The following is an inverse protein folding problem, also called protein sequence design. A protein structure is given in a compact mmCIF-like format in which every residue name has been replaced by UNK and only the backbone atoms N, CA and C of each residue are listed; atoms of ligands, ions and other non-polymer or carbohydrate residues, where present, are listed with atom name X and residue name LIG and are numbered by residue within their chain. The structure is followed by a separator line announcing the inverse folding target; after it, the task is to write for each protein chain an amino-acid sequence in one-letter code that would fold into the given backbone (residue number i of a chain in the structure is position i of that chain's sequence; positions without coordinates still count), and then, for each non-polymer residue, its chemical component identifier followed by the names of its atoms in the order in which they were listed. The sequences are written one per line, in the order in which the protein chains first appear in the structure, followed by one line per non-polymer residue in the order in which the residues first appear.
data_IF_822950007103
#
_entry.id   IF_822950007103
#
_cell.length_a   1.000
_cell.length_b   1.000
_cell.length_c   1.000
_cell.angle_alpha   90.00
_cell.angle_beta   90.00
_cell.angle_gamma   90.00
#
_symmetry.space_group_name_H-M   'P 1'
#
loop_
_entity.id
_entity.type
_entity.pdbx_description
1 polymer ?
#
# COMPACT_ATOMS: atom_id res chain seq x y z
N UNK A 1 48.84 11.55 9.99
CA UNK A 1 49.71 12.67 10.06
C UNK A 1 51.12 12.60 10.14
N UNK A 2 52.12 13.09 9.70
CA UNK A 2 53.51 13.48 10.32
C UNK A 2 53.71 14.67 9.76
N UNK A 3 54.78 15.30 11.24
CA UNK A 3 55.39 16.41 11.34
C UNK A 3 56.78 16.33 11.33
N UNK A 4 57.26 17.31 10.43
CA UNK A 4 58.65 17.25 10.40
C UNK A 4 59.70 17.74 11.64
N UNK A 5 59.05 18.33 12.44
CA UNK A 5 59.61 18.78 13.62
C UNK A 5 58.90 17.81 14.75
N UNK A 6 58.62 16.44 15.03
CA UNK A 6 57.67 16.00 15.91
C UNK A 6 56.93 16.78 16.84
N UNK A 7 56.08 17.82 16.21
CA UNK A 7 55.27 18.07 17.30
C UNK A 7 54.07 17.23 17.42
N UNK A 8 53.34 17.36 18.17
CA UNK A 8 51.69 16.70 18.66
C UNK A 8 50.49 17.17 17.76
N UNK A 9 50.21 16.45 16.75
CA UNK A 9 49.19 16.95 15.90
C UNK A 9 47.95 16.38 16.66
N UNK A 10 46.94 17.86 16.46
CA UNK A 10 45.60 17.56 16.48
C UNK A 10 45.25 17.61 15.10
N UNK A 11 43.94 16.52 15.18
CA UNK A 11 42.90 15.95 13.87
C UNK A 11 41.90 17.06 13.84
N UNK A 12 41.26 17.93 12.95
CA UNK A 12 39.85 19.24 13.04
C UNK A 12 38.86 18.04 12.02
N UNK A 13 38.14 17.87 12.08
CA UNK A 13 36.82 17.21 10.74
C UNK A 13 36.44 18.74 9.75
N UNK A 14 37.64 19.01 8.63
CA UNK A 14 36.97 19.94 7.95
C UNK A 14 35.71 20.05 6.90
N UNK A 15 35.35 18.79 6.13
CA UNK A 15 34.23 18.37 5.95
C UNK A 15 33.44 17.12 6.30
N UNK A 16 32.27 17.07 6.62
CA UNK A 16 31.30 16.09 7.01
C UNK A 16 31.03 14.97 6.10
N UNK A 17 30.87 13.72 6.07
CA UNK A 17 30.18 13.20 4.98
C UNK A 17 29.12 13.44 4.56
N UNK A 18 27.75 13.17 3.32
CA UNK A 18 26.62 13.34 3.09
C UNK A 18 25.75 12.36 3.38
N UNK A 19 26.29 11.28 3.52
CA UNK A 19 25.76 10.13 2.76
C UNK A 19 25.91 9.03 4.46
N UNK A 20 26.25 9.48 5.68
CA UNK A 20 26.81 9.18 7.09
C UNK A 20 26.92 10.43 8.31
N UNK A 21 27.47 9.53 9.27
CA UNK A 21 28.16 10.09 10.11
C UNK A 21 29.32 9.75 10.84
N UNK A 22 30.32 10.87 10.82
CA UNK A 22 31.04 10.14 11.95
C UNK A 22 31.46 10.70 13.35
N UNK A 23 31.62 9.64 14.22
CA UNK A 23 31.43 9.62 15.68
C UNK A 23 33.07 9.48 15.88
N UNK A 24 33.26 9.93 17.96
CA UNK A 24 34.15 9.95 18.43
C UNK A 24 34.21 8.44 19.16
N UNK A 25 35.33 7.58 19.13
CA UNK A 25 34.79 6.24 19.92
C UNK A 25 35.49 6.45 21.33
N UNK A 26 36.23 7.60 21.40
CA UNK A 26 36.69 7.81 23.19
C UNK A 26 35.63 8.68 23.43
N UNK A 27 34.99 9.81 23.06
CA UNK A 27 33.85 10.34 23.28
C UNK A 27 32.73 9.68 22.92
N UNK A 28 32.36 8.54 24.16
CA UNK A 28 31.15 8.41 24.07
C UNK A 28 30.01 8.20 22.78
N UNK A 29 30.63 7.87 21.29
CA UNK A 29 30.57 7.81 20.17
C UNK A 29 29.68 8.98 19.88
N UNK A 30 30.62 10.23 20.28
CA UNK A 30 29.55 11.46 20.19
C UNK A 30 30.23 11.78 18.47
N UNK A 31 28.62 12.11 17.93
CA UNK A 31 28.65 12.84 16.60
C UNK A 31 30.10 14.14 16.23
N UNK A 32 30.67 13.71 15.45
CA UNK A 32 31.78 14.75 15.01
C UNK A 32 31.10 15.92 13.92
N UNK A 33 31.14 17.25 14.17
CA UNK A 33 30.49 18.32 13.12
C UNK A 33 31.87 18.92 12.63
N UNK A 34 31.77 19.49 11.36
CA UNK A 34 32.75 20.01 10.37
C UNK A 34 33.34 20.80 11.62
N UNK A 35 34.52 21.33 11.87
CA UNK A 35 35.07 22.40 12.35
C UNK A 35 35.81 21.79 13.77
N UNK A 36 34.86 20.49 14.21
CA UNK A 36 35.28 19.79 15.52
C UNK A 36 36.93 19.43 15.70
N UNK A 37 37.18 19.51 16.83
CA UNK A 37 38.59 18.65 16.75
C UNK A 37 38.40 17.33 17.58
N UNK A 38 38.93 16.51 16.98
CA UNK A 38 38.88 15.13 17.23
C UNK A 38 39.97 14.54 17.99
N UNK A 39 39.30 13.71 19.04
CA UNK A 39 40.10 13.84 20.45
C UNK A 39 41.21 12.74 20.39
N UNK A 40 41.25 11.80 18.87
CA UNK A 40 42.50 11.34 18.81
C UNK A 40 42.40 10.75 17.30
N UNK A 41 43.22 10.32 16.62
CA UNK A 41 43.44 10.11 15.26
C UNK A 41 42.37 8.69 14.76
N UNK A 42 41.38 8.54 15.57
CA UNK A 42 40.27 7.22 15.26
C UNK A 42 39.13 7.85 15.33
N UNK A 43 38.19 7.60 14.55
CA UNK A 43 36.85 8.12 14.18
C UNK A 43 35.86 6.80 13.65
N UNK A 44 34.93 7.09 14.25
CA UNK A 44 33.70 5.87 13.31
C UNK A 44 33.17 6.59 12.67
N UNK A 45 32.67 5.66 10.88
CA UNK A 45 31.68 6.13 10.58
C UNK A 45 30.64 5.17 9.98
N UNK A 46 29.60 5.82 10.03
CA UNK A 46 28.04 5.33 9.91
C UNK A 46 27.62 6.00 8.96
N UNK A 47 27.42 4.85 7.94
CA UNK A 47 26.35 5.42 6.58
C UNK A 47 25.12 5.26 7.03
N UNK A 48 23.91 6.51 6.75
CA UNK A 48 22.80 6.68 6.96
C UNK A 48 22.22 6.61 5.90
N UNK A 49 22.72 5.81 4.72
CA UNK A 49 21.93 5.67 3.33
C UNK A 49 21.84 4.50 2.64
N UNK A 50 20.99 4.02 2.12
CA UNK A 50 20.60 2.66 1.82
C UNK A 50 20.68 2.72 -0.02
N UNK A 51 21.01 3.65 -0.41
CA UNK A 51 21.59 3.95 -1.60
C UNK A 51 22.71 4.15 -2.25
N UNK A 52 23.65 4.79 -1.71
CA UNK A 52 24.79 5.54 -1.51
C UNK A 52 25.96 4.52 -1.26
N UNK A 53 26.68 4.30 -2.43
CA UNK A 53 27.56 3.48 -2.62
C UNK A 53 29.26 3.80 -2.06
N UNK A 54 29.40 5.57 -1.94
CA UNK A 54 29.91 5.80 -2.03
C UNK A 54 30.25 7.19 -0.88
N UNK A 55 31.04 7.53 -0.10
CA UNK A 55 31.54 8.53 0.65
C UNK A 55 32.18 9.67 0.41
N UNK A 56 32.60 10.65 1.53
CA UNK A 56 33.66 10.86 1.88
C UNK A 56 33.72 12.12 2.66
N UNK A 57 34.62 12.29 3.94
CA UNK A 57 35.05 13.43 4.62
C UNK A 57 36.23 14.16 4.29
N UNK A 58 36.64 15.03 4.79
CA UNK A 58 37.68 15.99 5.29
C UNK A 58 38.26 16.30 5.92
N UNK A 59 39.54 15.98 6.35
CA UNK A 59 40.05 16.65 8.00
C UNK A 59 41.58 16.87 7.73
N UNK A 60 42.00 18.12 8.94
CA UNK A 60 43.46 18.71 8.55
C UNK A 60 43.54 18.62 10.35
N UNK A 61 45.49 18.65 9.96
CA UNK A 61 46.03 18.41 11.55
C UNK A 61 46.41 19.72 11.40
N UNK A 62 46.48 19.90 12.56
CA UNK A 62 47.01 21.12 13.76
C UNK A 62 48.66 20.31 13.93
N UNK A 63 49.54 21.05 14.01
CA UNK A 63 50.83 21.11 15.06
C UNK A 63 50.86 21.85 16.41
N UNK A 64 49.99 22.61 16.10
CA UNK A 64 50.25 24.08 17.43
C UNK A 64 50.35 24.86 17.31
N UNK A 65 50.80 25.20 15.26
CA UNK A 65 51.30 26.75 15.28
C UNK A 65 50.82 26.46 13.56
N UNK A 66 50.63 25.57 13.05
CA UNK A 66 50.64 25.88 11.34
C UNK A 66 49.33 24.30 11.23
N UNK A 67 48.24 25.12 10.14
CA UNK A 67 47.11 24.04 9.89
C UNK A 67 47.36 23.40 8.32
N UNK A 68 47.57 22.20 8.43
CA UNK A 68 47.75 21.53 6.86
C UNK A 68 46.50 21.97 6.24
N UNK A 69 46.91 21.25 4.74
CA UNK A 69 46.23 21.43 3.63
C UNK A 69 44.69 20.36 3.99
N UNK A 70 43.76 20.00 3.36
CA UNK A 70 42.74 19.66 3.89
C UNK A 70 43.05 17.77 3.30
N UNK A 71 42.86 17.08 3.46
CA UNK A 71 43.39 15.72 3.70
C UNK A 71 41.66 14.84 3.65
N UNK A 72 41.49 14.36 1.97
CA UNK A 72 40.71 13.55 1.87
C UNK A 72 40.38 11.96 2.24
N UNK A 73 39.15 11.69 2.83
CA UNK A 73 39.23 10.08 3.14
C UNK A 73 38.03 9.61 2.48
N UNK A 74 38.06 8.67 0.89
CA UNK A 74 37.46 8.15 0.35
C UNK A 74 36.53 7.11 0.74
N UNK A 75 35.37 6.94 0.77
CA UNK A 75 34.62 5.78 1.39
C UNK A 75 33.72 4.89 0.52
N UNK A 76 34.16 3.56 0.52
CA UNK A 76 33.26 2.71 -0.17
C UNK A 76 32.58 1.91 0.35
N UNK A 77 30.97 2.32 0.18
CA UNK A 77 29.45 1.32 1.10
C UNK A 77 29.44 0.48 0.26
N UNK A 78 29.55 -0.90 0.88
CA UNK A 78 28.81 -2.03 0.83
C UNK A 78 27.58 -2.33 0.87
N UNK A 79 26.45 -1.98 -0.17
CA UNK A 79 25.39 -2.03 0.21
C UNK A 79 24.95 -3.42 0.77
N UNK A 80 23.86 -3.64 1.48
CA UNK A 80 23.37 -4.93 1.84
C UNK A 80 21.75 -5.02 1.26
N UNK A 81 21.34 -5.60 0.70
CA UNK A 81 19.83 -6.02 0.81
C UNK A 81 18.83 -5.99 1.78
N UNK A 82 18.19 -4.61 1.27
CA UNK A 82 17.10 -4.83 2.72
C UNK A 82 15.63 -5.18 2.00
N UNK A 83 15.07 -6.12 3.10
CA UNK A 83 13.90 -6.79 2.77
C UNK A 83 12.16 -5.99 2.30
N UNK A 84 12.20 -6.22 1.06
CA UNK A 84 10.99 -5.33 0.76
C UNK A 84 9.32 -5.61 1.84
N UNK A 85 8.58 -4.59 1.40
CA UNK A 85 7.41 -4.33 2.51
C UNK A 85 6.13 -4.40 1.19
N UNK A 86 5.23 -5.39 1.82
CA UNK A 86 4.02 -5.62 0.61
C UNK A 86 3.12 -4.62 1.77
N UNK A 87 2.25 -3.91 1.13
CA UNK A 87 1.58 -2.74 2.03
C UNK A 87 0.25 -3.36 1.69
N UNK A 88 -0.77 -3.47 3.05
CA UNK A 88 -1.88 -3.80 3.24
C UNK A 88 -2.52 -2.82 2.64
N UNK A 89 -4.24 -3.34 2.09
CA UNK A 89 -4.63 -2.57 1.70
C UNK A 89 -6.38 -2.79 2.10
N UNK A 90 -7.32 -2.48 2.09
CA UNK A 90 -8.96 -2.63 2.18
C UNK A 90 -9.68 -1.53 0.71
N UNK A 91 -10.26 -2.43 -0.23
CA UNK A 91 -11.02 -2.49 -1.25
C UNK A 91 -12.12 -2.07 -0.85
N UNK A 92 -13.14 -1.43 -1.55
CA UNK A 92 -14.91 -1.12 -1.78
C UNK A 92 -15.23 -2.20 -3.26
N UNK A 93 -15.82 -2.85 -3.34
CA UNK A 93 -16.27 -3.92 -4.58
C UNK A 93 -17.45 -3.68 -4.80
N UNK A 94 -18.17 -3.28 -5.82
CA UNK A 94 -19.60 -4.01 -6.24
C UNK A 94 -19.19 -5.50 -6.43
N UNK A 95 -19.99 -6.17 -6.44
CA UNK A 95 -20.28 -7.68 -6.40
C UNK A 95 -20.53 -7.73 -8.11
N UNK A 96 -20.41 -9.35 -7.88
CA UNK A 96 -20.04 -9.63 -9.68
C UNK A 96 -19.36 -8.73 -10.63
N UNK A 97 -18.73 -7.66 -10.66
CA UNK A 97 -18.23 -6.60 -11.28
C UNK A 97 -16.86 -6.96 -11.48
N UNK A 98 -16.08 -7.17 -12.34
CA UNK A 98 -14.66 -7.53 -12.45
C UNK A 98 -13.96 -6.04 -12.27
N UNK A 99 -12.94 -5.84 -10.68
CA UNK A 99 -12.36 -4.74 -10.52
C UNK A 99 -11.05 -4.81 -10.49
N UNK A 100 -10.25 -3.93 -11.12
CA UNK A 100 -8.89 -4.23 -11.22
C UNK A 100 -8.65 -3.03 -9.88
N UNK A 101 -7.37 -4.32 -8.89
CA UNK A 101 -6.96 -3.97 -7.56
C UNK A 101 -5.52 -3.87 -8.05
N UNK A 102 -4.80 -2.75 -7.57
CA UNK A 102 -3.65 -2.17 -7.60
C UNK A 102 -2.38 -2.46 -6.40
N UNK A 103 -1.91 -3.77 -6.55
CA UNK A 103 -1.12 -4.03 -4.98
C UNK A 103 -0.04 -3.21 -5.19
N UNK A 104 0.60 -2.68 -3.73
CA UNK A 104 1.84 -2.04 -3.42
C UNK A 104 2.80 -2.45 -2.29
N UNK A 105 3.75 -1.75 -2.31
CA UNK A 105 5.12 -2.09 -2.23
C UNK A 105 6.03 -1.33 -1.80
N UNK A 106 6.52 -1.70 -0.69
CA UNK A 106 8.02 0.06 -0.88
C UNK A 106 9.06 -1.56 -0.76
N UNK A 107 10.01 -0.61 -0.85
CA UNK A 107 11.71 -1.76 -1.15
C UNK A 107 12.76 -0.41 -0.58
N UNK A 108 13.27 -0.19 0.71
CA UNK A 108 14.74 0.72 0.93
C UNK A 108 15.53 0.85 0.20
N UNK A 109 16.06 -0.18 -0.24
CA UNK A 109 17.00 0.19 -1.55
C UNK A 109 16.56 0.63 -3.12
N UNK A 110 15.33 0.44 -3.00
CA UNK A 110 14.85 0.47 -4.39
C UNK A 110 13.95 1.34 -4.50
N UNK A 111 12.93 2.32 -5.50
CA UNK A 111 12.05 3.14 -5.53
C UNK A 111 10.80 2.16 -5.63
N UNK A 112 10.75 1.23 -6.25
CA UNK A 112 9.79 0.04 -6.38
C UNK A 112 9.69 -1.36 -6.22
N UNK A 113 8.82 -1.98 -6.09
CA UNK A 113 9.10 -3.39 -6.00
C UNK A 113 9.24 -4.30 -7.43
N UNK A 114 9.97 -5.05 -7.25
CA UNK A 114 10.08 -5.41 -8.98
C UNK A 114 8.94 -6.27 -9.02
N UNK A 115 8.59 -7.11 -8.25
CA UNK A 115 7.31 -8.62 -8.77
C UNK A 115 6.82 -8.63 -7.40
N UNK A 116 5.00 -8.86 -7.92
CA UNK A 116 4.33 -9.07 -7.06
C UNK A 116 3.68 -11.29 -6.88
N UNK A 117 3.58 -11.54 -5.92
CA UNK A 117 3.56 -12.84 -5.86
C UNK A 117 1.86 -13.59 -4.91
N UNK A 118 1.27 -13.72 -5.50
CA UNK A 118 -0.44 -14.10 -4.68
C UNK A 118 0.36 -15.48 -4.00
N UNK A 119 0.53 -15.05 -2.27
CA UNK A 119 0.23 -16.37 -1.27
C UNK A 119 -0.56 -17.44 -1.38
N UNK A 120 -1.80 -16.16 -0.72
CA UNK A 120 -3.05 -17.49 -0.71
C UNK A 120 -4.26 -16.39 -1.65
N UNK A 121 -4.93 -16.89 -2.38
CA UNK A 121 -6.10 -16.78 -3.03
C UNK A 121 -7.54 -16.56 -2.08
N UNK A 122 -8.58 -15.76 -2.54
CA UNK A 122 -9.47 -15.06 -2.28
C UNK A 122 -11.03 -16.51 -1.60
N UNK A 123 -11.45 -16.27 -0.64
CA UNK A 123 -12.27 -17.39 -0.35
C UNK A 123 -13.54 -17.74 -0.89
N UNK A 124 -14.03 -17.07 -1.98
CA UNK A 124 -15.32 -16.57 -2.71
C UNK A 124 -15.40 -16.07 -3.95
N UNK A 125 -14.16 -15.10 -3.90
CA UNK A 125 -13.64 -14.32 -4.89
C UNK A 125 -13.11 -15.29 -6.03
N UNK A 126 -12.60 -14.66 -7.03
CA UNK A 126 -11.13 -15.35 -8.27
C UNK A 126 -10.57 -13.72 -8.49
N UNK A 127 -9.06 -14.52 -8.91
CA UNK A 127 -8.20 -13.19 -8.97
C UNK A 127 -8.03 -13.88 -10.48
N UNK A 128 -7.54 -12.90 -11.26
CA UNK A 128 -7.44 -12.79 -12.97
C UNK A 128 -5.84 -11.76 -12.65
N UNK A 129 -5.32 -12.15 -14.43
CA UNK A 129 -3.55 -11.44 -14.14
C UNK A 129 -4.38 -10.57 -15.42
N UNK A 130 -4.30 -9.44 -15.67
CA UNK A 130 -4.58 -8.66 -16.62
C UNK A 130 -3.59 -8.48 -17.48
N UNK A 131 -2.50 -8.97 -16.70
CA UNK A 131 -0.88 -8.49 -17.82
C UNK A 131 -0.90 -10.02 -18.59
N UNK A 132 -1.44 -10.95 -18.37
CA UNK A 132 -1.03 -12.12 -18.30
C UNK A 132 -2.55 -12.91 -18.93
N UNK A 133 -3.03 -11.84 -19.88
CA UNK A 133 -4.80 -11.90 -21.04
C UNK A 133 -5.48 -12.70 -19.69
N UNK A 134 -5.91 -12.12 -18.88
CA UNK A 134 -6.79 -12.31 -17.60
C UNK A 134 -6.45 -13.95 -17.65
N UNK A 135 -5.58 -14.17 -17.20
CA UNK A 135 -5.38 -15.95 -16.84
C UNK A 135 -5.52 -15.80 -14.91
N UNK A 136 -6.17 -16.98 -15.05
CA UNK A 136 -6.68 -17.25 -13.47
C UNK A 136 -5.38 -17.04 -12.77
N UNK A 137 -5.38 -16.69 -11.31
CA UNK A 137 -4.23 -16.78 -10.51
C UNK A 137 -4.37 -17.87 -10.00
N UNK A 138 -3.60 -18.62 -9.19
CA UNK A 138 -3.18 -19.67 -8.73
C UNK A 138 -2.16 -19.37 -7.00
N UNK A 139 -2.65 -20.12 -6.03
CA UNK A 139 -1.44 -19.51 -4.97
C UNK A 139 -0.05 -19.81 -5.32
N UNK A 140 0.69 -19.35 -5.29
CA UNK A 140 2.27 -18.96 -5.67
C UNK A 140 2.33 -18.47 -6.75
N UNK A 141 1.66 -18.28 -7.61
CA UNK A 141 1.59 -17.49 -8.98
C UNK A 141 2.28 -15.62 -8.39
N UNK A 142 3.25 -15.67 -9.53
CA UNK A 142 3.58 -14.23 -9.53
C UNK A 142 2.68 -13.87 -10.65
N UNK A 143 2.79 -12.49 -10.64
CA UNK A 143 1.56 -12.02 -11.25
C UNK A 143 2.56 -10.71 -12.52
N UNK A 144 2.03 -10.39 -13.93
CA UNK A 144 2.91 -9.42 -14.63
C UNK A 144 2.14 -8.08 -14.59
N UNK A 145 3.63 -7.58 -13.88
CA UNK A 145 2.91 -6.22 -13.06
C UNK A 145 2.53 -6.20 -11.47
N UNK A 146 2.01 -4.81 -11.20
CA UNK A 146 1.76 -4.65 -10.18
C UNK A 146 -0.05 -4.68 -9.70
N UNK A 147 -1.05 -5.69 -10.88
CA UNK A 147 -2.14 -5.18 -10.76
C UNK A 147 -3.19 -6.91 -10.88
N UNK A 148 -4.02 -6.80 -10.09
CA UNK A 148 -4.99 -8.08 -10.13
C UNK A 148 -6.20 -7.83 -10.91
N UNK A 149 -7.17 -8.23 -11.58
CA UNK A 149 -8.52 -8.24 -11.54
C UNK A 149 -9.29 -9.24 -10.24
N UNK A 150 -9.89 -8.79 -9.13
CA UNK A 150 -11.28 -9.27 -8.83
C UNK A 150 -12.30 -9.63 -8.93
N UNK A 151 -12.98 -10.84 -9.13
CA UNK A 151 -14.47 -10.69 -9.51
C UNK A 151 -14.95 -11.60 -8.09
N UNK A 152 -15.66 -10.73 -7.26
CA UNK A 152 -16.26 -11.41 -6.26
C UNK A 152 -17.85 -11.76 -6.48
N UNK A 153 -18.26 -13.11 -5.38
CA UNK A 153 -19.32 -13.56 -5.55
C UNK A 153 -20.46 -12.55 -5.00
N UNK A 154 -22.06 -12.92 -5.47
CA UNK A 154 -23.23 -12.81 -4.74
C UNK A 154 -23.61 -13.02 -3.34
N UNK A 155 -22.53 -13.27 -2.65
CA UNK A 155 -22.78 -14.62 -1.31
C UNK A 155 -22.13 -13.89 -0.19
N UNK A 156 -21.11 -13.55 -0.58
CA UNK A 156 -20.20 -12.40 1.11
C UNK A 156 -19.90 -11.50 0.73
N UNK A 157 -20.05 -10.63 2.08
CA UNK A 157 -20.04 -9.25 2.21
C UNK A 157 -18.53 -8.78 2.49
N UNK A 158 -17.57 -9.64 2.96
CA UNK A 158 -16.00 -9.64 2.49
C UNK A 158 -15.50 -10.46 2.04
N UNK A 159 -14.31 -10.67 1.56
CA UNK A 159 -12.86 -11.71 1.51
C UNK A 159 -11.77 -10.67 1.51
N UNK A 160 -10.90 -11.97 1.17
CA UNK A 160 -9.45 -11.14 1.34
C UNK A 160 -8.53 -12.15 0.68
N UNK A 161 -7.17 -11.81 -0.15
CA UNK A 161 -6.43 -12.28 -0.24
C UNK A 161 -4.66 -11.95 0.29
N UNK A 162 -4.05 -12.95 0.50
CA UNK A 162 -2.92 -12.52 0.31
C UNK A 162 -1.54 -12.21 -0.67
N UNK A 163 -0.82 -11.48 -0.50
CA UNK A 163 0.57 -11.17 -1.25
C UNK A 163 1.40 -10.99 -1.01
N UNK A 164 2.85 -11.01 -1.19
CA UNK A 164 4.17 -11.12 -1.44
C UNK A 164 4.84 -9.83 -2.88
N UNK A 165 5.75 -9.26 -2.14
CA UNK A 165 6.85 -8.37 -2.93
C UNK A 165 8.01 -9.01 -3.05
N UNK A 166 8.59 -9.01 -4.11
CA UNK A 166 9.78 -9.84 -4.50
C UNK A 166 11.00 -8.93 -4.97
N UNK A 167 12.04 -8.42 -4.74
CA UNK A 167 12.99 -7.49 -5.77
C UNK A 167 13.74 -7.87 -5.98
N UNK A 168 13.73 -9.68 -6.17
CA UNK A 168 14.60 -10.26 -7.17
C UNK A 168 15.83 -11.16 -6.53
N UNK A 169 16.13 -11.13 -4.87
CA UNK A 169 17.08 -11.46 -4.40
C UNK A 169 16.10 -11.86 -2.88
N UNK A 170 15.02 -11.28 -2.19
CA UNK A 170 14.44 -11.96 -1.22
C UNK A 170 12.30 -11.80 -1.48
N UNK A 171 11.80 -12.07 -0.82
CA UNK A 171 10.17 -11.80 -0.32
C UNK A 171 10.28 -11.09 0.83
N UNK A 172 9.10 -10.27 0.77
CA UNK A 172 8.85 -9.47 1.82
C UNK A 172 7.61 -10.45 2.98
N UNK A 173 7.49 -9.95 3.90
CA UNK A 173 6.68 -10.49 4.83
C UNK A 173 5.13 -10.80 4.18
N UNK A 174 4.02 -10.94 4.48
CA UNK A 174 2.67 -11.32 3.71
C UNK A 174 2.14 -9.71 3.90
N UNK A 175 1.78 -9.41 2.89
CA UNK A 175 0.76 -8.22 2.96
C UNK A 175 -0.86 -8.55 2.67
N UNK A 176 -1.71 -8.01 2.99
CA UNK A 176 -3.02 -8.48 3.10
C UNK A 176 -4.06 -7.24 2.58
N UNK A 177 -4.51 -7.93 1.29
CA UNK A 177 -5.81 -7.36 0.87
C UNK A 177 -7.06 -7.66 1.26
N UNK A 178 -7.69 -6.76 2.11
CA UNK A 178 -9.33 -7.02 2.47
C UNK A 178 -10.26 -6.23 1.38
N UNK A 179 -11.28 -7.34 1.15
CA UNK A 179 -12.31 -6.46 0.12
C UNK A 179 -13.71 -6.48 1.23
N UNK A 180 -14.21 -5.63 0.28
CA UNK A 180 -15.80 -5.09 1.21
C UNK A 180 -16.52 -4.78 0.35
N UNK A 181 -17.30 -6.28 -0.19
CA UNK A 181 -18.39 -6.25 -1.45
C UNK A 181 -19.68 -5.44 -0.71
N UNK A 182 -20.04 -4.31 -1.83
CA UNK A 182 -20.94 -3.97 -1.42
C UNK A 182 -22.15 -4.66 -2.56
N UNK A 183 -23.28 -5.47 -1.85
CA UNK A 183 -24.39 -6.38 -2.37
C UNK A 183 -25.37 -5.52 -2.58
N UNK A 184 -25.88 -5.51 -4.12
CA UNK A 184 -27.00 -4.47 -4.76
C UNK A 184 -27.84 -5.28 -5.94
N UNK A 185 -28.51 -6.23 -4.98
CA UNK A 185 -29.52 -6.70 -5.59
C UNK A 185 -31.06 -5.80 -6.18
N UNK A 186 -31.58 -6.11 -7.19
CA UNK A 186 -33.40 -5.68 -7.34
C UNK A 186 -34.18 -6.32 -6.45
N UNK A 187 -35.11 -5.17 -5.98
CA UNK A 187 -36.18 -5.32 -4.83
C UNK A 187 -37.01 -6.51 -6.10
N UNK A 188 -37.67 -7.58 -5.29
CA UNK A 188 -39.24 -8.45 -5.47
C UNK A 188 -40.31 -8.10 -5.55
N UNK A 189 -41.01 -7.59 -6.49
CA UNK A 189 -42.62 -7.29 -6.17
C UNK A 189 -43.13 -8.46 -5.94
N UNK A 190 -44.34 -8.52 -4.92
CA UNK A 190 -45.01 -10.13 -4.68
C UNK A 190 -46.53 -10.01 -5.57
N UNK A 191 -46.35 -10.69 -6.49
CA UNK A 191 -47.91 -10.86 -6.95
C UNK A 191 -49.04 -11.42 -5.91
N UNK A 192 -49.89 -10.50 -6.25
CA UNK A 192 -50.89 -11.15 -5.37
C UNK A 192 -52.27 -10.64 -6.08
N UNK A 193 -52.92 -12.36 -5.76
CA UNK A 193 -54.39 -12.00 -5.85
C UNK A 193 -55.40 -11.42 -4.98
N UNK A 194 -56.56 -10.00 -5.19
CA UNK A 194 -57.27 -9.75 -4.13
C UNK A 194 -58.96 -9.92 -4.86
N UNK A 195 -59.77 -10.09 -3.87
CA UNK A 195 -61.18 -10.21 -4.28
C UNK A 195 -61.77 -8.76 -4.02
N UNK A 196 -62.13 -8.29 -4.80
CA UNK A 196 -63.19 -7.02 -4.80
C UNK A 196 -64.32 -6.78 -5.26
N UNK A 197 -65.53 -6.33 -4.58
CA UNK A 197 -66.44 -6.31 -4.82
C UNK A 197 -67.12 -5.08 -5.90
N UNK A 198 -67.53 -5.23 -6.77
CA UNK A 198 -68.40 -4.15 -7.62
C UNK A 198 -68.94 -2.92 -7.09
N UNK A 199 -68.57 -1.76 -7.24
CA UNK A 199 -68.82 0.03 -6.77
C UNK A 199 -68.60 -0.14 -5.49
N UNK A 200 -67.33 -0.55 -4.28
CA UNK A 200 -66.64 -0.97 -3.53
C UNK A 200 -65.63 -0.57 -3.51
N UNK A 201 -64.91 0.72 -2.71
CA UNK A 201 -63.32 1.09 -2.48
C UNK A 201 -62.83 -0.24 -1.63
N UNK A 202 -61.71 -1.16 -2.68
CA UNK A 202 -60.92 -1.69 -1.38
C UNK A 202 -59.43 -1.18 -1.05
N UNK A 203 -59.24 -1.20 -0.06
CA UNK A 203 -57.48 -1.33 0.20
C UNK A 203 -56.63 -2.42 -0.34
N UNK A 204 -55.49 -2.22 -1.32
CA UNK A 204 -54.70 -3.12 -1.29
C UNK A 204 -53.45 -3.02 -1.11
N UNK A 205 -52.92 -3.39 0.01
CA UNK A 205 -51.28 -3.30 0.30
C UNK A 205 -50.52 -3.99 -0.80
N UNK A 206 -49.63 -3.37 -1.07
CA UNK A 206 -48.46 -3.38 -2.23
C UNK A 206 -47.34 -4.28 -1.42
N UNK A 207 -46.86 -5.36 -1.82
CA UNK A 207 -45.71 -5.92 -1.22
C UNK A 207 -44.59 -6.05 -2.03
N UNK A 208 -43.36 -6.05 -1.20
CA UNK A 208 -42.12 -6.72 -1.97
C UNK A 208 -41.22 -7.22 -0.79
N UNK A 209 -40.14 -7.73 -1.23
CA UNK A 209 -38.82 -7.92 -0.75
C UNK A 209 -37.70 -6.85 -1.48
N UNK A 210 -36.34 -6.69 -0.31
CA UNK A 210 -35.25 -6.53 -0.81
C UNK A 210 -34.22 -7.12 -0.28
N UNK A 211 -33.42 -8.08 -1.10
CA UNK A 211 -32.49 -9.04 -0.02
C UNK A 211 -31.59 -8.05 1.22
N UNK A 212 -31.18 -7.32 0.70
CA UNK A 212 -30.29 -6.36 1.62
C UNK A 212 -31.01 -5.62 2.46
N UNK A 213 -32.34 -5.36 2.59
CA UNK A 213 -33.43 -4.73 3.67
C UNK A 213 -33.87 -3.31 3.40
N UNK A 214 -33.21 -2.82 1.83
CA UNK A 214 -33.77 -1.41 1.46
C UNK A 214 -35.16 -1.10 1.72
N UNK A 215 -35.06 0.23 1.62
CA UNK A 215 -36.52 0.74 2.01
C UNK A 215 -37.43 0.58 0.31
N UNK A 216 -38.51 0.00 0.54
CA UNK A 216 -38.64 0.10 -0.87
C UNK A 216 -39.86 1.13 -1.51
N UNK A 217 -39.98 1.64 -2.96
CA UNK A 217 -40.75 2.52 -3.60
C UNK A 217 -41.67 2.03 -4.21
N UNK A 218 -42.98 2.08 -3.81
CA UNK A 218 -43.77 1.32 -5.18
C UNK A 218 -44.12 2.15 -6.22
N UNK A 219 -43.85 1.79 -7.70
CA UNK A 219 -44.63 2.06 -9.07
C UNK A 219 -45.18 1.19 -9.35
N UNK A 220 -46.54 2.02 -10.17
CA UNK A 220 -47.47 1.38 -10.56
C UNK A 220 -47.18 1.32 -12.27
N UNK A 221 -46.73 0.59 -12.90
CA UNK A 221 -46.42 0.43 -14.52
C UNK A 221 -47.46 0.21 -15.61
N UNK A 222 -48.81 -0.03 -15.11
CA UNK A 222 -49.99 0.04 -16.04
C UNK A 222 -51.23 -0.10 -15.01
N UNK A 223 -52.17 0.78 -15.41
CA UNK A 223 -53.47 0.35 -14.28
C UNK A 223 -54.44 -0.47 -15.13
N UNK A 224 -55.21 -0.50 -14.27
CA UNK A 224 -56.50 -2.06 -15.01
C UNK A 224 -57.31 -1.15 -15.69
N UNK A 225 -57.90 -2.43 -16.84
CA UNK A 225 -58.57 -2.26 -17.76
C UNK A 225 -59.83 -1.77 -17.17
N UNK A 226 -60.56 -2.22 -15.92
CA UNK A 226 -61.94 -1.97 -15.56
C UNK A 226 -61.53 -1.73 -14.07
N UNK A 227 -62.32 -0.12 -13.54
CA UNK A 227 -61.53 0.25 -12.42
C UNK A 227 -60.52 1.41 -12.09
N UNK A 228 -60.37 1.77 -10.87
CA UNK A 228 -59.43 3.04 -11.19
C UNK A 228 -58.59 2.97 -9.74
N UNK A 229 -57.41 2.86 -10.11
CA UNK A 229 -56.24 3.30 -8.96
C UNK A 229 -56.66 4.77 -7.99
N UNK A 230 -56.40 4.65 -6.93
CA UNK A 230 -55.96 5.50 -6.00
C UNK A 230 -54.98 5.84 -5.06
N UNK A 231 -54.31 6.68 -4.88
CA UNK A 231 -53.10 6.61 -3.64
C UNK A 231 -53.68 7.92 -2.78
N UNK A 232 -53.94 8.02 -1.65
CA UNK A 232 -54.33 8.77 -0.62
C UNK A 232 -55.57 9.74 -1.07
N UNK A 233 -56.77 8.95 -2.00
CA UNK A 233 -58.00 9.85 -2.25
C UNK A 233 -57.88 10.39 -3.88
N UNK A 234 -56.50 10.06 -4.32
CA UNK A 234 -56.19 10.73 -5.81
C UNK A 234 -55.96 9.86 -7.03
N UNK A 235 -56.50 10.02 -8.45
CA UNK A 235 -56.38 9.09 -8.88
C UNK A 235 -55.04 8.89 -9.54
N UNK A 236 -54.72 7.65 -9.53
CA UNK A 236 -53.26 7.46 -10.37
C UNK A 236 -53.62 7.43 -12.12
N UNK A 237 -52.56 8.21 -12.55
CA UNK A 237 -52.97 8.23 -14.40
C UNK A 237 -51.82 7.87 -14.67
#
# INVERSE_FOLDING_TARGET
GTDPDDDSLTYILHKAPSNGRVTDPNNNDKTIFAGSIITTDKIDYTSTSNSAATDFFEFKVFDGKLLSEAAKVSLNILLENDTPVANNQTVELTENTPTLITLTGSDPDKTTPSVFKIEKLPVTGTLTDPGNNDKVISAGDYIAGSKVTYTGQDTSISDSFLFKVNDGIVESLVGTVSIVLIITDAPDATAQNVQVTEQVDHTIILTGFDKEGDDLNFIINSLPTSGLLKNSGSVIT
#
